data_IF_075058762563
#
_entry.id   IF_075058762563
#
_cell.length_a   1.000
_cell.length_b   1.000
_cell.length_c   1.000
_cell.angle_alpha   90.00
_cell.angle_beta   90.00
_cell.angle_gamma   90.00
#
_symmetry.space_group_name_H-M   'P 1'
#
loop_
_entity.id
_entity.type
_entity.pdbx_description
1 polymer ?
#
# COMPACT_ATOMS: atom_id res chain seq x y z
N UNK A 1 15.75 39.73 23.73
CA UNK A 1 17.01 39.76 24.61
C UNK A 1 16.55 38.78 26.16
N UNK A 2 16.55 36.91 26.73
CA UNK A 2 16.30 36.51 27.66
C UNK A 2 17.07 34.98 27.41
N UNK A 3 18.68 35.44 27.52
CA UNK A 3 19.44 34.08 27.86
C UNK A 3 19.01 33.25 28.73
N UNK A 4 18.94 31.86 28.64
CA UNK A 4 18.81 31.30 29.83
C UNK A 4 19.86 29.68 29.85
N UNK A 5 21.23 30.36 30.19
CA UNK A 5 22.47 29.17 30.35
C UNK A 5 21.78 28.25 31.99
N UNK A 6 22.31 26.82 31.98
CA UNK A 6 22.03 26.00 32.60
C UNK A 6 22.92 25.00 32.21
N UNK A 7 24.03 24.44 32.58
CA UNK A 7 24.97 23.80 33.36
C UNK A 7 24.89 22.62 33.57
N UNK A 8 26.36 22.09 33.97
CA UNK A 8 26.39 20.68 33.68
C UNK A 8 26.96 19.98 35.63
N UNK A 9 26.72 18.72 35.41
CA UNK A 9 27.53 18.09 36.64
C UNK A 9 27.53 16.56 36.07
N UNK A 10 28.52 16.07 35.77
CA UNK A 10 29.75 15.53 36.30
C UNK A 10 29.28 14.55 37.35
N UNK A 11 29.96 13.39 36.54
CA UNK A 11 30.68 12.00 37.32
C UNK A 11 30.24 11.77 38.45
N UNK A 12 29.96 10.09 38.99
CA UNK A 12 30.98 9.40 39.48
C UNK A 12 30.77 7.93 39.46
N UNK A 13 32.08 7.30 39.36
CA UNK A 13 32.69 5.98 39.11
C UNK A 13 32.42 5.71 40.37
N UNK A 14 31.85 4.19 40.75
CA UNK A 14 31.93 3.13 42.21
C UNK A 14 32.35 2.31 41.50
N UNK A 15 33.57 0.88 41.71
CA UNK A 15 33.84 -0.18 41.66
C UNK A 15 34.50 -0.77 42.75
N UNK A 16 33.34 -1.81 43.06
CA UNK A 16 34.07 -2.79 43.75
C UNK A 16 33.86 -4.34 43.22
N UNK A 17 34.91 -4.98 43.65
CA UNK A 17 35.65 -6.00 43.51
C UNK A 17 35.37 -7.12 44.32
N UNK A 18 34.21 -7.74 44.45
CA UNK A 18 34.44 -9.09 45.54
C UNK A 18 34.96 -10.37 44.75
N UNK A 19 36.47 -11.08 44.88
CA UNK A 19 36.47 -12.11 44.87
C UNK A 19 35.61 -13.47 45.48
N UNK A 20 35.40 -14.37 45.35
CA UNK A 20 34.75 -15.75 46.02
C UNK A 20 34.59 -17.19 44.94
N UNK A 21 35.77 -17.62 45.14
CA UNK A 21 35.23 -19.19 45.54
C UNK A 21 35.11 -20.07 44.57
N UNK A 22 35.98 -20.78 43.71
CA UNK A 22 35.84 -21.98 42.88
C UNK A 22 35.36 -23.35 43.44
N UNK A 23 34.78 -23.99 42.59
CA UNK A 23 34.59 -25.43 43.08
C UNK A 23 34.32 -25.91 41.95
N UNK A 24 35.17 -27.32 41.49
CA UNK A 24 35.50 -27.77 40.33
C UNK A 24 34.30 -28.61 39.97
N UNK A 25 33.71 -28.16 38.76
CA UNK A 25 32.61 -29.14 37.63
C UNK A 25 33.22 -29.88 37.35
N UNK A 26 32.71 -31.01 37.59
CA UNK A 26 32.39 -32.53 37.08
C UNK A 26 31.94 -32.35 35.60
N UNK A 27 33.50 -33.27 34.23
CA UNK A 27 32.95 -33.24 32.76
C UNK A 27 31.98 -34.12 32.82
N UNK A 28 30.69 -33.18 31.94
CA UNK A 28 29.62 -33.61 31.87
C UNK A 28 29.85 -34.15 30.38
N UNK A 29 29.48 -35.71 30.03
CA UNK A 29 29.93 -36.24 28.67
C UNK A 29 28.92 -35.93 27.83
N UNK A 30 29.14 -35.50 26.35
CA UNK A 30 28.22 -34.93 25.80
C UNK A 30 27.34 -36.23 24.96
N UNK A 31 26.01 -36.15 25.47
CA UNK A 31 24.82 -36.91 24.89
C UNK A 31 24.65 -36.26 22.91
N UNK A 32 24.85 -37.84 22.10
CA UNK A 32 25.30 -37.15 21.27
C UNK A 32 23.67 -36.71 20.79
N UNK A 33 24.02 -35.49 20.23
CA UNK A 33 22.50 -34.49 19.44
C UNK A 33 22.09 -35.41 18.25
N UNK A 34 20.41 -35.43 18.70
CA UNK A 34 19.64 -36.44 17.92
C UNK A 34 20.18 -35.87 16.12
N UNK A 35 20.09 -36.37 15.51
CA UNK A 35 19.98 -35.78 13.69
C UNK A 35 18.69 -35.17 13.72
N UNK A 36 18.33 -34.04 13.79
CA UNK A 36 16.95 -33.03 13.46
C UNK A 36 17.53 -33.14 11.50
N UNK A 37 16.85 -33.68 11.00
CA UNK A 37 16.80 -33.76 9.92
C UNK A 37 16.06 -32.18 9.14
N UNK A 38 16.85 -31.49 8.25
CA UNK A 38 16.23 -30.14 7.50
C UNK A 38 15.20 -30.04 7.17
N UNK A 39 14.62 -29.44 7.61
CA UNK A 39 13.29 -29.10 7.50
C UNK A 39 13.20 -27.99 6.47
N UNK A 40 13.09 -28.78 5.38
CA UNK A 40 13.08 -27.74 4.13
C UNK A 40 11.82 -26.84 4.38
N UNK A 41 11.85 -25.63 4.54
CA UNK A 41 10.12 -24.99 4.41
C UNK A 41 9.80 -25.43 2.87
N UNK A 42 8.52 -25.79 3.39
CA UNK A 42 7.28 -25.81 2.28
C UNK A 42 7.14 -24.61 1.69
N UNK A 43 7.22 -24.14 0.29
CA UNK A 43 6.67 -23.09 -0.84
C UNK A 43 5.75 -22.46 0.35
N UNK A 44 5.26 -21.91 0.65
CA UNK A 44 4.24 -21.50 0.91
C UNK A 44 3.48 -20.56 -0.28
N UNK A 45 2.56 -21.01 -0.83
CA UNK A 45 2.45 -20.16 -2.14
C UNK A 45 1.83 -18.58 -1.91
N UNK A 46 2.84 -18.04 -2.42
CA UNK A 46 2.61 -17.22 -2.54
C UNK A 46 1.46 -16.29 -3.50
N UNK A 47 -0.09 -15.98 -3.02
CA UNK A 47 -1.11 -15.75 -4.10
C UNK A 47 -0.73 -14.73 -4.90
N UNK A 48 -0.79 -14.97 -5.87
CA UNK A 48 0.06 -13.70 -6.99
C UNK A 48 -0.63 -12.71 -6.81
N UNK A 49 0.06 -11.78 -6.36
CA UNK A 49 -0.22 -10.21 -6.14
C UNK A 49 -0.84 -9.69 -7.57
N UNK A 50 -1.79 -9.70 -7.49
CA UNK A 50 -3.03 -8.55 -8.46
C UNK A 50 -2.09 -8.15 -9.18
N UNK A 51 -2.72 -8.11 -10.60
CA UNK A 51 -1.69 -7.76 -11.87
C UNK A 51 -2.54 -5.81 -11.76
N UNK A 52 -1.64 -5.26 -12.93
CA UNK A 52 -1.58 -4.03 -13.16
C UNK A 52 -2.94 -3.76 -14.13
N UNK A 53 -3.13 -2.46 -14.98
CA UNK A 53 -3.99 -2.27 -15.37
C UNK A 53 -4.24 -3.31 -17.29
N UNK A 54 -5.29 -3.61 -17.68
CA UNK A 54 -5.79 -4.24 -19.23
C UNK A 54 -5.49 -2.91 -19.45
N UNK A 55 -4.67 -3.47 -21.23
CA UNK A 55 -5.38 -2.26 -22.16
C UNK A 55 -6.95 -1.95 -22.72
N UNK A 56 -7.06 -0.73 -22.15
CA UNK A 56 -8.26 -0.41 -22.79
C UNK A 56 -8.62 -0.69 -24.27
N UNK A 57 -10.22 -1.32 -24.67
CA UNK A 57 -10.48 -1.32 -26.38
C UNK A 57 -10.25 0.06 -26.68
N UNK A 58 -10.96 0.01 -28.06
CA UNK A 58 -11.24 1.23 -29.02
C UNK A 58 -12.66 2.03 -28.21
N UNK A 59 -13.16 3.29 -27.97
CA UNK A 59 -13.96 3.44 -27.76
C UNK A 59 -15.27 3.81 -28.43
N UNK A 60 -15.11 2.95 -29.84
CA UNK A 60 -16.32 2.70 -30.77
C UNK A 60 -17.45 1.55 -29.96
N UNK A 61 -17.11 0.91 -29.31
CA UNK A 61 -17.63 -0.37 -28.60
C UNK A 61 -17.86 0.38 -27.42
N UNK A 62 -18.77 0.94 -27.11
CA UNK A 62 -19.10 1.43 -25.66
C UNK A 62 -19.01 0.62 -24.29
N UNK A 63 -20.19 -0.59 -24.92
CA UNK A 63 -20.07 -1.60 -23.78
C UNK A 63 -18.97 -2.38 -23.32
N UNK A 64 -18.10 -2.88 -24.05
CA UNK A 64 -16.95 -3.49 -24.13
C UNK A 64 -16.07 -2.01 -23.57
N UNK A 65 -15.83 -0.92 -23.90
CA UNK A 65 -14.98 0.07 -22.95
C UNK A 65 -15.74 0.00 -21.63
N UNK A 66 -16.72 0.15 -21.23
CA UNK A 66 -17.60 0.36 -20.10
C UNK A 66 -17.12 -0.83 -18.84
N UNK A 67 -17.30 -2.15 -19.91
CA UNK A 67 -17.19 -2.81 -19.54
C UNK A 67 -15.47 -3.62 -18.97
N UNK A 68 -14.52 -3.70 -19.66
CA UNK A 68 -12.97 -3.10 -19.28
C UNK A 68 -12.86 -1.95 -18.55
N UNK A 69 -13.53 -1.30 -18.10
CA UNK A 69 -12.97 0.37 -17.34
C UNK A 69 -13.55 -0.18 -16.13
N UNK A 70 -14.49 -0.72 -15.89
CA UNK A 70 -15.03 -1.72 -14.77
C UNK A 70 -13.94 -2.81 -14.06
N UNK A 71 -13.65 -3.66 -14.94
CA UNK A 71 -12.39 -4.48 -14.73
C UNK A 71 -11.49 -4.15 -13.87
N UNK A 72 -10.90 -2.94 -14.54
CA UNK A 72 -9.72 -2.68 -14.10
C UNK A 72 -9.96 -1.56 -12.95
N UNK A 73 -11.06 -1.08 -12.36
CA UNK A 73 -11.32 -0.91 -10.95
C UNK A 73 -11.48 -1.47 -10.23
N UNK A 74 -12.23 -2.88 -10.40
CA UNK A 74 -11.90 -4.34 -9.58
C UNK A 74 -10.84 -4.79 -9.97
N UNK A 75 -9.45 -4.81 -10.35
CA UNK A 75 -8.20 -4.97 -10.30
C UNK A 75 -7.81 -3.96 -9.40
N UNK A 76 -7.71 -2.63 -9.57
CA UNK A 76 -7.71 -1.59 -8.35
C UNK A 76 -7.82 -1.88 -6.82
N UNK A 77 -8.97 -2.35 -6.78
CA UNK A 77 -9.61 -2.25 -5.98
C UNK A 77 -8.80 -3.47 -5.17
N UNK A 78 -8.60 -4.67 -5.45
CA UNK A 78 -7.47 -5.81 -5.64
C UNK A 78 -6.25 -5.17 -5.04
N UNK A 79 -5.96 -4.29 -5.75
CA UNK A 79 -4.51 -3.98 -4.76
C UNK A 79 -4.78 -3.32 -4.14
N UNK A 80 -5.16 -2.00 -3.90
CA UNK A 80 -5.58 -1.66 -2.49
C UNK A 80 -6.34 -2.42 -1.35
N UNK A 81 -6.90 -3.45 -1.39
CA UNK A 81 -6.79 -4.40 -0.54
C UNK A 81 -5.34 -4.59 -0.08
N UNK A 82 -4.80 -5.63 -0.39
CA UNK A 82 -3.37 -5.96 -0.41
C UNK A 82 -2.55 -5.03 0.48
N UNK A 83 -2.65 -3.68 -0.27
CA UNK A 83 -2.43 -2.04 0.73
C UNK A 83 -3.09 -2.10 2.07
N UNK A 84 -4.15 -2.26 1.88
CA UNK A 84 -5.06 -1.60 3.28
C UNK A 84 -4.54 -2.76 4.54
N UNK A 85 -4.46 -4.60 3.83
CA UNK A 85 -4.15 -5.30 4.73
C UNK A 85 -2.81 -5.51 5.20
N UNK A 86 -1.99 -4.55 4.37
CA UNK A 86 -0.24 -4.47 5.15
C UNK A 86 -0.07 -3.70 5.54
N UNK A 87 -1.34 -2.75 5.78
CA UNK A 87 -1.21 -1.23 6.29
C UNK A 87 -1.67 -1.53 7.74
N UNK A 88 -2.83 -2.47 8.02
CA UNK A 88 -2.79 -3.12 9.45
C UNK A 88 -1.85 -4.13 10.19
N UNK A 89 -1.33 -4.61 9.19
CA UNK A 89 -0.42 -6.16 9.88
C UNK A 89 0.71 -5.25 10.95
N UNK A 90 1.23 -5.63 11.88
CA UNK A 90 2.28 -5.27 12.44
C UNK A 90 3.71 -5.89 12.07
N UNK A 91 3.78 -6.72 10.97
CA UNK A 91 4.51 -7.29 10.22
C UNK A 91 4.53 -7.36 8.82
N UNK A 92 4.37 -6.15 7.67
CA UNK A 92 3.75 -6.09 6.76
C UNK A 92 4.10 -6.82 5.57
N UNK A 93 4.16 -7.58 5.03
CA UNK A 93 4.44 -8.22 3.49
C UNK A 93 5.20 -6.94 2.68
N UNK A 94 6.12 -6.46 2.87
CA UNK A 94 6.60 -5.05 1.75
C UNK A 94 6.64 -5.75 0.46
N UNK A 95 7.28 -6.60 0.11
CA UNK A 95 7.54 -7.11 -1.16
C UNK A 95 5.67 -7.07 -1.93
N UNK A 96 4.99 -7.88 -0.98
CA UNK A 96 3.70 -7.82 -1.47
C UNK A 96 2.70 -6.18 -1.55
N UNK A 97 3.11 -5.34 -0.65
CA UNK A 97 2.87 -3.91 -0.23
C UNK A 97 3.25 -3.14 -1.47
N UNK A 98 4.82 -3.66 -1.70
CA UNK A 98 5.44 -2.47 -2.71
C UNK A 98 5.15 -2.71 -4.65
N UNK A 99 4.33 -4.07 -4.25
CA UNK A 99 3.89 -4.69 -6.09
C UNK A 99 2.75 -4.17 -6.40
N UNK A 100 1.76 -3.93 -4.61
CA UNK A 100 0.75 -3.45 -5.11
C UNK A 100 0.50 -2.21 -5.12
N UNK A 101 1.66 -1.08 -4.61
CA UNK A 101 1.85 -0.09 -4.79
C UNK A 101 2.06 1.01 -6.43
N UNK A 102 3.05 -0.62 -7.10
CA UNK A 102 3.42 -0.19 -8.17
C UNK A 102 2.46 -0.53 -9.65
N UNK A 103 1.50 -1.57 -9.29
CA UNK A 103 -0.05 -1.40 -9.64
C UNK A 103 -0.45 -0.15 -9.62
N UNK A 104 -1.14 -0.16 -8.54
CA UNK A 104 -1.66 1.21 -7.98
C UNK A 104 -1.61 2.42 -8.63
N UNK A 105 0.04 2.91 -8.95
CA UNK A 105 0.33 3.73 -9.59
C UNK A 105 0.19 3.46 -11.21
N UNK A 106 0.18 2.10 -11.95
CA UNK A 106 0.07 2.30 -13.57
C UNK A 106 -1.19 2.66 -13.47
N UNK A 107 -2.27 2.36 -12.37
CA UNK A 107 -3.54 2.60 -12.68
C UNK A 107 -4.20 4.13 -12.90
N UNK A 108 -3.54 4.55 -11.75
CA UNK A 108 -3.50 6.03 -11.65
C UNK A 108 -3.19 6.53 -12.89
N UNK A 109 -1.85 6.42 -13.50
CA UNK A 109 -1.55 6.83 -15.04
C UNK A 109 -2.55 6.26 -16.05
N UNK A 110 -2.95 5.69 -16.09
CA UNK A 110 -3.56 4.93 -17.30
C UNK A 110 -4.72 5.65 -16.81
N UNK A 111 -5.69 5.92 -15.75
CA UNK A 111 -6.95 6.31 -15.40
C UNK A 111 -7.47 7.27 -16.16
N UNK A 112 -6.97 8.78 -16.53
CA UNK A 112 -7.48 9.67 -17.44
C UNK A 112 -7.93 9.64 -18.52
N UNK A 113 -7.22 8.25 -19.17
CA UNK A 113 -8.01 7.50 -20.61
C UNK A 113 -9.50 6.31 -20.38
N UNK A 114 -9.60 6.35 -18.96
CA UNK A 114 -11.01 5.82 -18.88
C UNK A 114 -12.43 6.33 -19.36
N UNK A 115 -12.67 7.80 -19.61
CA UNK A 115 -13.85 8.44 -19.24
C UNK A 115 -13.76 9.25 -20.93
N UNK A 116 -13.49 8.56 -21.97
CA UNK A 116 -13.99 9.29 -23.15
C UNK A 116 -15.58 9.93 -23.35
N UNK A 117 -15.73 10.71 -24.36
CA UNK A 117 -17.12 10.92 -24.30
C UNK A 117 -17.69 9.83 -24.82
N UNK A 118 -19.33 9.91 -24.53
CA UNK A 118 -20.34 8.69 -24.64
C UNK A 118 -20.22 7.82 -23.77
N UNK A 119 -19.24 7.33 -22.65
CA UNK A 119 -19.23 6.40 -21.58
C UNK A 119 -19.68 6.96 -20.13
N UNK A 120 -20.44 8.20 -20.24
CA UNK A 120 -21.06 8.80 -19.38
C UNK A 120 -22.65 8.11 -18.64
N UNK A 121 -22.96 8.74 -17.99
CA UNK A 121 -24.17 8.41 -17.46
C UNK A 121 -25.77 7.87 -19.50
N UNK A 122 -24.94 9.03 -19.67
CA UNK A 122 -25.86 9.47 -21.08
C UNK A 122 -25.66 7.96 -21.92
N UNK A 123 -24.66 7.19 -21.67
CA UNK A 123 -24.14 5.63 -22.08
C UNK A 123 -25.89 4.42 -22.25
N UNK A 124 -26.59 5.01 -21.65
CA UNK A 124 -27.48 4.16 -20.88
C UNK A 124 -27.15 2.69 -20.05
N UNK A 125 -25.79 2.33 -20.05
CA UNK A 125 -24.91 1.23 -19.45
C UNK A 125 -25.15 2.02 -17.75
N UNK A 126 -25.03 0.65 -17.05
CA UNK A 126 -24.81 1.09 -15.26
C UNK A 126 -23.63 1.89 -15.16
N UNK A 127 -23.38 2.69 -14.55
CA UNK A 127 -21.64 3.03 -13.66
C UNK A 127 -22.04 4.25 -12.78
N UNK A 128 -21.28 3.66 -11.97
CA UNK A 128 -21.07 5.01 -10.97
C UNK A 128 -20.76 5.63 -11.37
N UNK A 129 -20.06 6.16 -11.97
CA UNK A 129 -19.31 7.63 -12.49
C UNK A 129 -20.69 8.56 -12.85
N UNK A 130 -20.08 9.46 -11.89
CA UNK A 130 -21.20 10.90 -12.12
C UNK A 130 -20.86 11.53 -13.44
N UNK A 131 -22.00 12.50 -14.12
CA UNK A 131 -21.80 12.87 -15.33
C UNK A 131 -20.72 14.08 -14.81
N UNK A 132 -20.56 14.79 -13.69
CA UNK A 132 -19.54 15.94 -13.71
C UNK A 132 -18.14 15.15 -14.31
N UNK A 133 -17.90 13.90 -13.90
CA UNK A 133 -16.36 13.85 -14.93
C UNK A 133 -16.28 14.16 -16.04
N UNK A 134 -17.35 14.44 -17.11
CA UNK A 134 -17.07 15.08 -18.24
C UNK A 134 -17.43 16.44 -18.57
N UNK A 135 -18.11 17.00 -16.97
CA UNK A 135 -18.79 18.26 -17.60
C UNK A 135 -17.63 19.36 -16.97
N UNK A 136 -16.80 18.55 -15.50
CA UNK A 136 -16.01 19.20 -14.90
C UNK A 136 -15.03 18.74 -14.96
N UNK A 137 -14.07 18.56 -16.44
CA UNK A 137 -13.26 17.56 -16.23
C UNK A 137 -12.18 18.13 -15.88
N UNK A 138 -11.57 19.64 -15.73
CA UNK A 138 -10.32 20.14 -15.26
C UNK A 138 -10.39 19.66 -13.56
N UNK A 139 -11.35 19.68 -13.07
CA UNK A 139 -11.43 19.26 -11.37
C UNK A 139 -11.26 17.78 -11.01
N UNK A 140 -12.18 16.83 -12.01
CA UNK A 140 -11.50 15.68 -12.31
C UNK A 140 -9.89 15.17 -12.40
N UNK A 141 -9.19 16.06 -13.49
CA UNK A 141 -8.34 15.83 -13.83
C UNK A 141 -7.20 16.40 -12.57
N UNK A 142 -7.60 17.40 -12.38
CA UNK A 142 -6.46 18.11 -10.73
C UNK A 142 -6.99 16.92 -9.51
N UNK A 143 -7.87 16.05 -9.52
CA UNK A 143 -8.39 14.88 -8.28
C UNK A 143 -7.30 13.79 -9.10
N UNK A 144 -7.20 13.56 -10.12
CA UNK A 144 -6.45 12.49 -10.46
C UNK A 144 -4.85 13.08 -10.73
N UNK A 145 -4.31 13.85 -10.84
CA UNK A 145 -2.84 14.49 -10.65
C UNK A 145 -2.61 14.44 -9.00
N UNK A 146 -3.43 14.17 -8.13
CA UNK A 146 -2.99 14.57 -6.64
C UNK A 146 -2.73 12.69 -6.53
N UNK A 147 -4.14 11.86 -6.87
CA UNK A 147 -3.65 10.67 -6.79
C UNK A 147 -2.31 9.85 -7.62
N UNK A 148 -1.67 10.34 -8.67
CA UNK A 148 -0.87 10.05 -9.09
C UNK A 148 0.50 10.52 -8.36
N UNK A 149 0.40 11.64 -7.69
CA UNK A 149 1.44 12.36 -7.25
C UNK A 149 1.74 11.62 -5.84
N UNK A 150 0.79 10.90 -5.50
CA UNK A 150 0.60 10.07 -4.39
C UNK A 150 1.10 8.65 -4.13
N UNK A 151 0.34 8.46 -5.74
CA UNK A 151 0.92 6.97 -6.07
C UNK A 151 2.18 6.86 -6.13
N UNK A 152 3.18 7.90 -6.58
CA UNK A 152 4.66 8.30 -6.83
C UNK A 152 5.28 8.05 -5.18
N UNK A 153 4.57 8.83 -4.39
CA UNK A 153 5.51 8.42 -3.18
C UNK A 153 5.32 7.16 -2.48
N UNK A 154 4.05 6.45 -2.67
CA UNK A 154 3.88 5.33 -1.83
C UNK A 154 4.63 4.44 -2.93
N UNK A 155 5.06 4.08 -4.23
CA UNK A 155 6.05 3.27 -4.69
C UNK A 155 7.37 3.91 -4.02
N UNK A 156 7.50 5.06 -3.53
CA UNK A 156 8.82 5.06 -2.81
C UNK A 156 9.57 4.50 -1.44
N UNK A 157 7.86 4.62 -1.12
CA UNK A 157 8.04 3.92 0.37
C UNK A 157 8.07 2.48 0.86
N UNK A 158 9.53 2.04 0.62
CA UNK A 158 10.27 0.91 0.63
C UNK A 158 10.46 0.29 2.02
N UNK A 159 10.33 0.79 3.24
CA UNK A 159 10.31 0.18 4.08
C UNK A 159 8.41 0.60 5.51
N UNK A 160 8.42 -0.38 5.99
CA UNK A 160 7.20 -0.44 7.18
C UNK A 160 6.89 0.62 7.25
N UNK A 161 7.95 1.66 7.90
CA UNK A 161 7.41 2.85 8.48
C UNK A 161 6.92 3.82 7.40
N UNK A 162 7.63 3.75 6.32
CA UNK A 162 7.29 4.95 5.38
C UNK A 162 6.01 4.40 4.30
N UNK A 163 6.19 3.40 4.39
CA UNK A 163 4.66 2.85 3.37
C UNK A 163 3.62 3.07 4.61
N UNK A 164 3.33 2.73 6.17
CA UNK A 164 2.88 3.41 6.80
C UNK A 164 2.48 4.63 6.82
N UNK A 165 3.48 5.85 6.95
CA UNK A 165 3.20 7.16 6.99
C UNK A 165 2.91 7.09 5.47
N UNK A 166 3.00 7.15 4.46
CA UNK A 166 2.50 7.68 3.09
C UNK A 166 1.08 6.94 2.77
N UNK A 167 0.64 5.08 2.93
CA UNK A 167 -0.38 5.12 2.77
C UNK A 167 -2.00 5.45 3.25
N UNK A 168 -2.04 6.09 4.31
CA UNK A 168 -3.18 7.30 4.49
C UNK A 168 -3.54 8.20 3.87
N UNK A 169 -2.28 9.43 2.86
CA UNK A 169 -2.53 10.30 2.24
C UNK A 169 -2.65 9.72 0.78
N UNK A 170 -2.68 8.53 0.54
CA UNK A 170 -2.73 8.07 -1.03
C UNK A 170 -4.12 7.34 -0.60
N UNK A 171 -4.56 6.56 0.66
CA UNK A 171 -6.34 6.42 0.46
C UNK A 171 -7.15 8.21 0.68
N UNK A 172 -6.45 8.83 1.06
CA UNK A 172 -7.19 9.91 1.15
C UNK A 172 -7.69 10.25 -0.24
N UNK A 173 -6.83 10.67 -1.36
CA UNK A 173 -6.64 10.82 -2.23
C UNK A 173 -8.16 10.18 -3.28
N UNK A 174 -7.97 8.85 -2.79
CA UNK A 174 -9.04 7.96 -3.67
C UNK A 174 -10.48 8.40 -3.42
N UNK A 175 -10.54 8.40 -1.78
CA UNK A 175 -11.61 9.07 -0.97
C UNK A 175 -12.16 10.73 -1.77
N UNK A 176 -10.95 11.71 -1.48
CA UNK A 176 -11.96 12.63 -2.04
C UNK A 176 -12.62 12.52 -3.29
N UNK A 177 -11.82 12.04 -4.66
CA UNK A 177 -11.79 11.76 -6.02
C UNK A 177 -13.42 11.12 -5.38
N UNK A 178 -13.65 10.06 -5.12
CA UNK A 178 -14.84 9.20 -5.00
C UNK A 178 -15.83 10.11 -4.26
N UNK A 179 -15.82 11.09 -3.38
CA UNK A 179 -16.75 11.98 -2.78
C UNK A 179 -17.50 12.98 -3.74
N UNK A 180 -16.19 13.51 -4.62
CA UNK A 180 -16.91 14.12 -5.46
C UNK A 180 -17.48 13.29 -7.13
N UNK A 181 -17.12 12.83 -8.15
CA UNK A 181 -17.16 11.80 -9.16
C UNK A 181 -17.68 10.15 -9.36
N UNK A 182 -17.99 9.57 -7.88
CA UNK A 182 -18.50 8.27 -7.66
C UNK A 182 -19.86 8.63 -7.04
N UNK A 183 -20.82 8.16 -7.81
CA UNK A 183 -22.39 7.74 -6.96
C UNK A 183 -22.35 6.93 -5.90
N UNK A 184 -22.67 7.14 -4.70
CA UNK A 184 -22.88 5.94 -3.75
C UNK A 184 -23.57 5.62 -3.77
N UNK A 185 -22.90 4.14 -3.38
CA UNK A 185 -23.19 2.49 -3.52
C UNK A 185 -25.03 2.72 -2.61
N UNK A 186 -26.38 2.79 -3.37
CA UNK A 186 -27.51 2.11 -2.98
C UNK A 186 -27.45 0.94 -2.15
N UNK A 187 -27.67 1.21 -0.69
CA UNK A 187 -27.73 0.06 -0.13
C UNK A 187 -28.93 -0.93 -0.46
N UNK A 188 -28.74 -1.80 -1.06
CA UNK A 188 -29.70 -2.52 -1.82
C UNK A 188 -30.16 -3.76 -0.73
#
# INVERSE_FOLDING_TARGET
MKAILFAAAAATALALAACGGGEPATPVEPTPAADAAPVTPEPVAVAAAPTGPVAMPEPTDIAAYMKARHENYEMLGKNMKVLQDNFKSETPDMAAATAAAVNVKAFADAMGAWFPAGTGPDSGIESEAKANIWTDRATFDAALTKLQAESVKLVAATDAAAFKAQFPPTGGSCKNCHDTFREEKKDQ
#
